data_IF_408944159330
#
_entry.id   IF_408944159330
#
_cell.length_a   1.000
_cell.length_b   1.000
_cell.length_c   1.000
_cell.angle_alpha   90.00
_cell.angle_beta   90.00
_cell.angle_gamma   90.00
#
_symmetry.space_group_name_H-M   'P 1'
#
loop_
_entity.id
_entity.type
_entity.pdbx_description
1 polymer ?
#
# COMPACT_ATOMS: atom_id res chain seq x y z
N UNK A 1 8.39 1.78 11.81
CA UNK A 1 8.91 2.37 10.48
C UNK A 1 8.95 1.03 9.63
N UNK A 2 9.81 0.10 9.90
CA UNK A 2 9.62 -1.03 9.32
C UNK A 2 8.62 -1.81 8.96
N UNK A 3 7.93 -2.32 9.86
CA UNK A 3 6.48 -2.59 10.06
C UNK A 3 5.07 -1.40 9.20
N UNK A 4 5.15 -0.34 9.50
CA UNK A 4 4.46 0.15 8.34
C UNK A 4 5.09 0.29 7.05
N UNK A 5 5.61 0.15 6.83
CA UNK A 5 6.20 -0.11 5.19
C UNK A 5 5.88 -1.24 4.89
N UNK A 6 6.13 -2.31 5.72
CA UNK A 6 5.51 -4.04 5.21
C UNK A 6 4.50 -3.75 5.41
N UNK A 7 3.41 -3.49 6.09
CA UNK A 7 2.09 -3.17 6.28
C UNK A 7 1.36 -2.56 4.87
N UNK A 8 2.04 -1.55 4.66
CA UNK A 8 1.40 -0.87 2.83
C UNK A 8 2.05 -1.92 2.15
N UNK A 9 3.24 -2.92 2.15
CA UNK A 9 3.52 -3.23 1.10
C UNK A 9 2.87 -4.57 0.91
N UNK A 10 2.29 -5.15 1.42
CA UNK A 10 1.29 -5.99 1.83
C UNK A 10 0.10 -5.92 1.65
N UNK A 11 -0.68 -4.63 1.85
CA UNK A 11 -1.98 -3.97 0.94
C UNK A 11 -1.42 -4.07 -0.53
N UNK A 12 -0.50 -3.60 -1.01
CA UNK A 12 -0.13 -3.55 -2.37
C UNK A 12 0.02 -4.85 -3.26
N UNK A 13 0.56 -5.86 -2.50
CA UNK A 13 1.18 -7.24 -3.09
C UNK A 13 -0.67 -7.78 -3.50
N UNK A 14 -1.77 -7.55 -2.09
CA UNK A 14 -3.16 -8.13 -2.49
C UNK A 14 -3.74 -7.43 -3.57
N UNK A 15 -3.63 -5.82 -3.60
CA UNK A 15 -4.46 -5.69 -4.69
C UNK A 15 -3.85 -6.18 -6.24
N UNK A 16 -2.02 -6.32 -6.21
CA UNK A 16 -1.54 -7.08 -7.51
C UNK A 16 -1.22 -8.41 -7.56
N UNK A 17 -1.64 -9.15 -6.40
CA UNK A 17 -1.94 -10.46 -6.72
C UNK A 17 -2.83 -10.89 -8.23
N UNK A 18 -3.85 -10.48 -8.22
CA UNK A 18 -4.75 -10.91 -9.09
C UNK A 18 -5.76 -9.93 -9.82
N UNK A 19 -6.26 -10.40 -11.23
CA UNK A 19 -7.41 -9.11 -12.28
C UNK A 19 -8.59 -8.83 -11.04
N UNK A 20 -8.57 -9.66 -10.50
CA UNK A 20 -10.36 -9.57 -9.44
C UNK A 20 -9.49 -9.16 -8.62
N UNK A 21 -9.29 -8.58 -7.65
CA UNK A 21 -8.31 -8.20 -6.27
C UNK A 21 -8.00 -6.66 -6.67
N UNK A 22 -7.51 -6.38 -8.40
CA UNK A 22 -7.44 -5.07 -8.37
C UNK A 22 -8.70 -4.70 -9.65
N UNK A 23 -9.90 -5.42 -9.57
CA UNK A 23 -10.82 -4.32 -9.81
C UNK A 23 -11.39 -4.22 -8.96
N UNK A 24 -11.66 -4.98 -7.71
CA UNK A 24 -12.32 -4.39 -6.38
C UNK A 24 -11.82 -3.17 -5.54
N UNK A 25 -10.18 -3.28 -6.11
CA UNK A 25 -9.35 -1.83 -5.51
C UNK A 25 -10.00 -0.78 -6.46
N UNK A 26 -10.20 -0.86 -7.73
CA UNK A 26 -10.54 -0.01 -8.80
C UNK A 26 -11.54 0.55 -7.81
N UNK A 27 -12.66 0.04 -7.86
CA UNK A 27 -13.91 0.33 -7.31
C UNK A 27 -14.15 1.06 -5.90
N UNK A 28 -13.32 0.82 -4.75
CA UNK A 28 -12.86 1.56 -3.91
C UNK A 28 -12.51 2.61 -4.56
N UNK A 29 -11.51 3.27 -5.15
CA UNK A 29 -10.62 4.12 -5.90
C UNK A 29 -12.03 5.05 -6.11
N UNK A 30 -12.66 4.49 -7.31
CA UNK A 30 -13.98 4.97 -8.01
C UNK A 30 -15.32 5.29 -6.77
N UNK A 31 -15.16 4.89 -5.62
CA UNK A 31 -16.48 4.94 -4.78
C UNK A 31 -15.43 6.32 -4.16
N UNK A 32 -14.82 5.98 -3.56
CA UNK A 32 -14.14 7.41 -2.98
C UNK A 32 -13.95 8.43 -3.69
N UNK A 33 -14.06 8.57 -4.94
CA UNK A 33 -13.91 9.51 -5.91
C UNK A 33 -12.31 10.23 -5.92
N UNK A 34 -11.89 9.33 -6.02
CA UNK A 34 -10.00 10.10 -5.94
C UNK A 34 -10.13 10.37 -7.16
N UNK A 35 -9.38 11.55 -7.34
CA UNK A 35 -9.40 12.36 -8.61
C UNK A 35 -8.04 11.64 -9.33
N UNK A 36 -7.20 10.86 -9.14
CA UNK A 36 -5.77 10.26 -9.36
C UNK A 36 -5.55 9.15 -10.49
N UNK A 37 -5.42 9.14 -11.78
CA UNK A 37 -5.22 8.26 -12.45
C UNK A 37 -3.84 7.59 -12.41
N UNK A 38 -3.22 7.40 -11.64
CA UNK A 38 -1.92 6.91 -11.12
C UNK A 38 -2.50 5.49 -10.73
N UNK A 39 -1.82 4.31 -10.55
CA UNK A 39 -2.07 3.09 -10.22
C UNK A 39 -0.64 2.61 -8.79
N UNK A 40 -1.36 1.95 -7.74
CA UNK A 40 -0.28 1.24 -6.77
C UNK A 40 1.10 0.48 -7.66
N UNK A 41 2.54 0.93 -7.18
CA UNK A 41 3.05 0.18 -7.49
C UNK A 41 4.14 -0.55 -6.49
N UNK A 42 4.19 -1.48 -6.86
CA UNK A 42 4.99 -2.82 -5.96
C UNK A 42 6.70 -2.04 -5.47
N UNK A 43 6.91 -2.31 -4.50
CA UNK A 43 8.54 -1.95 -4.86
C UNK A 43 9.29 -3.59 -4.87
N UNK A 44 10.92 -3.32 -4.71
CA UNK A 44 11.47 -4.57 -4.86
C UNK A 44 12.11 -4.23 -3.34
N UNK A 45 11.95 -4.83 -2.80
CA UNK A 45 12.32 -5.05 -1.53
C UNK A 45 13.38 -4.20 -0.95
N UNK A 46 14.93 -4.73 -1.94
CA UNK A 46 16.25 -4.17 -1.74
C UNK A 46 16.08 -2.64 -2.42
N UNK A 47 15.51 -2.07 -2.74
CA UNK A 47 15.84 -0.84 -3.30
C UNK A 47 14.68 0.06 -3.34
N UNK A 48 15.83 1.11 -2.14
CA UNK A 48 14.71 2.20 -1.42
C UNK A 48 13.93 2.74 -2.31
N UNK A 49 14.67 3.48 -4.25
CA UNK A 49 14.21 3.86 -4.93
C UNK A 49 12.61 2.91 -5.25
N UNK A 50 12.65 2.23 -5.16
CA UNK A 50 11.07 1.20 -5.47
C UNK A 50 10.07 1.61 -4.32
N UNK A 51 11.01 0.91 -3.13
CA UNK A 51 10.19 1.46 -1.81
C UNK A 51 9.74 3.08 -1.36
N UNK A 52 9.94 3.79 -2.26
CA UNK A 52 9.55 5.21 -2.35
C UNK A 52 8.88 5.54 -3.08
N UNK A 53 9.01 4.94 -4.40
CA UNK A 53 8.05 4.52 -5.51
C UNK A 53 6.47 4.12 -4.73
N UNK A 54 6.58 2.94 -4.29
CA UNK A 54 5.30 2.40 -3.77
C UNK A 54 4.84 3.04 -2.70
N UNK A 55 5.36 3.55 -1.83
CA UNK A 55 4.82 4.45 -0.78
C UNK A 55 4.51 5.67 -1.35
N UNK A 56 4.71 6.75 -1.87
CA UNK A 56 4.07 7.48 -2.76
C UNK A 56 3.35 7.49 -3.63
N UNK A 57 3.17 6.45 -4.32
CA UNK A 57 1.96 5.79 -5.25
C UNK A 57 0.73 5.57 -3.81
N UNK A 58 1.19 4.80 -2.99
CA UNK A 58 0.04 4.42 -2.33
C UNK A 58 -0.37 5.19 -1.29
N UNK A 59 -0.25 6.51 -0.92
CA UNK A 59 -0.61 7.49 -0.14
C UNK A 59 -1.55 8.10 -1.03
N UNK A 60 -1.71 7.80 -2.10
CA UNK A 60 -2.33 9.19 -3.16
C UNK A 60 -3.99 8.03 -3.06
N UNK A 61 -4.23 6.75 -2.31
CA UNK A 61 -5.19 6.04 -2.17
C UNK A 61 -5.66 5.36 -0.95
N UNK A 62 -4.72 5.69 -0.03
CA UNK A 62 -5.28 5.52 1.41
C UNK A 62 -6.52 5.22 1.78
N UNK A 63 -7.71 6.33 1.14
CA UNK A 63 -9.17 6.04 1.14
C UNK A 63 -9.82 4.97 0.80
N UNK A 64 -8.96 4.31 -0.41
CA UNK A 64 -9.17 2.95 -0.86
C UNK A 64 -8.88 1.66 -0.63
N UNK A 65 -7.67 1.81 0.24
CA UNK A 65 -7.65 0.99 1.24
C UNK A 65 -7.84 0.47 1.78
N UNK A 66 -8.62 1.96 2.90
CA UNK A 66 -9.56 1.90 4.27
C UNK A 66 -10.88 1.04 3.61
N UNK A 67 -11.16 1.20 2.78
CA UNK A 67 -12.85 1.24 2.01
C UNK A 67 -12.73 -0.42 1.79
N UNK A 68 -11.55 -0.53 0.87
CA UNK A 68 -11.02 -1.90 0.72
C UNK A 68 -11.49 -2.85 1.90
N UNK A 69 -10.47 -3.06 3.04
CA UNK A 69 -10.79 -3.23 4.14
C UNK A 69 -11.79 -3.46 4.53
N UNK A 70 -13.12 -2.34 4.99
CA UNK A 70 -14.23 -2.43 5.04
C UNK A 70 -15.08 -3.33 4.50
N UNK A 71 -14.91 -3.15 3.09
CA UNK A 71 -15.85 -3.98 2.20
C UNK A 71 -15.33 -5.92 1.88
N UNK A 72 -14.53 -5.69 1.57
CA UNK A 72 -13.65 -6.66 0.76
C UNK A 72 -13.24 -7.64 2.47
N UNK A 73 -14.11 -8.81 2.18
CA UNK A 73 -13.54 -10.26 3.17
C UNK A 73 -12.44 -10.69 2.90
N UNK A 74 -11.48 -11.17 1.71
CA UNK A 74 -10.63 -11.82 1.33
C UNK A 74 -9.50 -10.78 1.92
N UNK A 75 -9.54 -9.43 1.62
CA UNK A 75 -8.50 -8.52 1.61
C UNK A 75 -8.27 -8.74 3.82
N UNK A 76 -9.55 -8.78 4.66
CA UNK A 76 -9.44 -8.93 5.49
C UNK A 76 -8.76 -10.05 6.07
N UNK A 77 -9.38 -11.21 5.70
CA UNK A 77 -8.58 -12.61 5.85
C UNK A 77 -7.27 -12.76 5.19
N UNK A 78 -6.85 -12.00 4.27
CA UNK A 78 -5.57 -12.07 4.08
C UNK A 78 -4.57 -11.38 4.90
N UNK A 79 -4.63 -10.62 5.83
CA UNK A 79 -3.13 -11.00 6.94
C UNK A 79 -4.12 -11.18 8.35
N UNK A 80 -4.86 -12.08 8.90
CA UNK A 80 -5.01 -13.63 9.37
C UNK A 80 -4.37 -14.19 9.18
N UNK A 81 -4.40 -15.00 7.71
CA UNK A 81 -3.15 -15.89 7.17
C UNK A 81 -1.89 -15.61 7.80
N UNK A 82 -1.13 -16.97 7.57
CA UNK A 82 0.42 -17.26 7.67
C UNK A 82 1.08 -17.15 6.43
N UNK A 83 2.11 -16.19 5.90
CA UNK A 83 2.90 -16.20 5.02
C UNK A 83 4.58 -16.77 5.77
N UNK A 84 5.00 -18.03 5.42
CA UNK A 84 5.53 -18.81 6.01
C UNK A 84 6.14 -18.52 7.27
N UNK A 85 4.83 -19.25 8.01
CA UNK A 85 4.65 -19.43 9.42
C UNK A 85 4.42 -18.11 10.10
N UNK A 86 4.41 -17.45 9.68
CA UNK A 86 4.53 -15.81 10.02
C UNK A 86 3.06 -15.13 9.46
N UNK A 87 2.59 -14.53 10.63
CA UNK A 87 1.10 -13.66 10.48
C UNK A 87 1.93 -12.60 9.51
N UNK A 88 1.11 -11.72 8.51
CA UNK A 88 1.17 -10.96 7.42
C UNK A 88 1.19 -9.64 8.47
N UNK A 89 1.95 -9.09 8.48
CA UNK A 89 1.72 -7.47 9.02
C UNK A 89 0.76 -6.74 8.16
N UNK A 90 -0.27 -6.37 8.68
CA UNK A 90 -1.21 -5.47 8.25
C UNK A 90 -2.61 -5.72 8.92
N UNK A 91 -3.91 -5.25 7.89
CA UNK A 91 -3.44 -4.41 6.90
C UNK A 91 -3.56 -3.07 7.42
N UNK A 92 -2.86 -2.59 6.63
CA UNK A 92 -2.31 -1.11 7.10
C UNK A 92 -3.33 0.11 7.91
N UNK A 93 -3.07 0.80 8.88
CA UNK A 93 -3.81 1.23 9.79
C UNK A 93 -3.30 3.07 9.65
N UNK A 94 -4.13 3.76 10.73
CA UNK A 94 -3.72 5.09 10.60
C UNK A 94 -2.84 5.37 10.52
N UNK A 95 -1.76 5.39 11.73
CA UNK A 95 -0.26 5.25 12.20
C UNK A 95 0.07 4.78 10.70
N UNK A 96 0.58 3.95 9.94
CA UNK A 96 1.34 3.58 9.09
C UNK A 96 1.65 4.19 7.59
N UNK A 97 0.26 4.75 7.90
CA UNK A 97 -0.01 6.01 7.07
C UNK A 97 0.89 7.70 7.01
N UNK A 98 0.84 7.76 8.72
CA UNK A 98 1.03 8.90 9.01
C UNK A 98 2.65 8.81 8.94
N UNK A 99 3.42 7.48 9.06
CA UNK A 99 4.49 7.14 8.97
C UNK A 99 5.19 7.41 7.88
N UNK A 100 4.52 6.09 6.83
CA UNK A 100 5.15 7.01 5.37
C UNK A 100 4.40 8.23 4.95
N UNK A 101 3.91 8.76 5.40
CA UNK A 101 3.74 10.46 4.91
C UNK A 101 5.25 10.93 5.28
N UNK A 102 5.71 10.67 6.46
CA UNK A 102 6.84 11.49 7.02
C UNK A 102 7.90 10.90 6.54
N UNK A 103 8.30 9.62 6.41
CA UNK A 103 9.44 8.76 5.53
C UNK A 103 9.52 9.22 3.76
N UNK A 104 8.21 9.49 3.43
CA UNK A 104 8.21 10.11 1.54
C UNK A 104 8.99 10.99 1.61
N UNK A 105 8.39 11.95 2.70
CA UNK A 105 8.95 13.72 2.51
C UNK A 105 10.57 13.38 3.13
N UNK A 106 11.08 12.57 4.14
CA UNK A 106 12.44 12.58 3.92
C UNK A 106 13.43 12.28 2.53
N UNK A 107 12.76 10.94 2.23
CA UNK A 107 13.42 10.34 1.23
C UNK A 107 13.18 10.87 -0.72
N UNK A 108 11.89 12.00 -0.68
CA UNK A 108 12.17 12.52 -1.51
C UNK A 108 13.35 13.69 -2.02
N UNK A 109 13.83 14.14 -1.07
CA UNK A 109 14.92 15.14 -1.14
C UNK A 109 16.08 13.54 -2.01
N UNK A 110 16.01 13.13 -1.56
CA UNK A 110 17.17 12.01 -1.92
C UNK A 110 16.76 11.28 -3.08
N UNK A 111 15.79 11.19 -3.49
CA UNK A 111 15.27 10.65 -5.06
C UNK A 111 15.32 11.36 -5.67
N UNK A 112 15.13 12.90 -5.88
CA UNK A 112 15.27 13.88 -6.39
C UNK A 112 16.58 14.42 -6.68
N UNK A 113 17.76 14.12 -6.25
CA UNK A 113 19.27 14.04 -6.57
C UNK A 113 19.46 12.98 -7.19
N UNK A 114 18.77 11.32 -6.94
CA UNK A 114 19.60 10.51 -7.66
C UNK A 114 18.95 10.23 -9.28
N UNK A 115 17.77 10.89 -9.52
CA UNK A 115 17.64 11.07 -10.64
C UNK A 115 18.32 11.99 -11.57
#
# INVERSE_FOLDING_TARGET
MHESVCAIRNGVKFVKSSPSRFEKYKKSVESEKIQNNGLVVLDVPTKWNSTYLMLASSLKFVKAFDRLDDEDLHYQTYFKEDENEQKRIGPPHFEDWENAKVFVQFLKTFYDVTL
#
